data_IF_546449916934
#
_entry.id   IF_546449916934
#
_cell.length_a   1.000
_cell.length_b   1.000
_cell.length_c   1.000
_cell.angle_alpha   90.00
_cell.angle_beta   90.00
_cell.angle_gamma   90.00
#
_symmetry.space_group_name_H-M   'P 1'
#
loop_
_entity.id
_entity.type
_entity.pdbx_description
1 polymer ?
#
# COMPACT_ATOMS: atom_id res chain seq x y z
N UNK A 1 9.30 1.85 2.19
CA UNK A 1 9.52 2.71 1.49
C UNK A 1 8.19 3.37 1.34
N UNK A 2 7.50 3.42 1.69
CA UNK A 2 5.94 4.46 1.92
C UNK A 2 6.15 5.05 3.52
N UNK A 3 5.40 6.17 3.10
CA UNK A 3 4.70 6.96 4.83
C UNK A 3 3.47 7.06 4.25
N UNK A 4 2.30 6.79 5.33
CA UNK A 4 1.24 7.37 5.26
C UNK A 4 0.86 7.87 7.14
N UNK A 5 -0.20 8.46 7.13
CA UNK A 5 -1.01 9.16 8.60
C UNK A 5 -2.40 8.20 8.74
N UNK A 6 -1.65 8.30 10.27
CA UNK A 6 -3.12 7.91 10.92
C UNK A 6 -4.42 8.68 10.57
N UNK A 7 -5.90 7.85 10.45
CA UNK A 7 -6.96 8.08 10.65
C UNK A 7 -7.00 8.64 12.00
N UNK A 8 -8.46 9.12 12.27
CA UNK A 8 -8.49 9.60 13.90
C UNK A 8 -8.95 8.47 14.76
N UNK A 9 -8.69 8.28 15.99
CA UNK A 9 -9.18 6.70 16.37
C UNK A 9 -9.60 7.49 18.11
N UNK A 10 -10.54 7.11 17.83
CA UNK A 10 -11.62 7.60 19.24
C UNK A 10 -11.17 7.13 20.37
N UNK A 11 -10.65 8.47 21.39
CA UNK A 11 -10.40 8.25 22.49
C UNK A 11 -8.53 7.77 22.51
N UNK A 12 -8.23 7.82 21.38
CA UNK A 12 -7.02 7.10 21.12
C UNK A 12 -5.46 7.95 20.65
N UNK A 13 -6.45 8.65 19.24
CA UNK A 13 -5.32 9.10 18.35
C UNK A 13 -6.12 11.11 17.21
N UNK A 14 -5.70 11.55 17.18
CA UNK A 14 -6.27 12.79 16.36
C UNK A 14 -5.76 12.32 14.72
N UNK A 15 -6.59 12.56 13.89
CA UNK A 15 -6.06 13.06 12.38
C UNK A 15 -4.53 13.19 12.53
N UNK A 16 -4.04 12.54 11.66
CA UNK A 16 -2.51 12.73 11.11
C UNK A 16 -1.55 13.17 12.58
N UNK A 17 -1.65 12.79 13.50
CA UNK A 17 -1.12 12.32 14.97
C UNK A 17 0.28 12.13 14.50
N UNK A 18 0.07 10.73 14.16
CA UNK A 18 1.30 10.27 13.81
C UNK A 18 1.55 9.51 12.67
N UNK A 19 3.07 9.69 11.85
CA UNK A 19 3.05 9.27 10.80
C UNK A 19 3.73 8.02 10.75
N UNK A 20 3.16 6.99 9.82
CA UNK A 20 3.50 5.41 9.64
C UNK A 20 4.49 5.47 8.28
N UNK A 21 6.05 4.92 8.74
CA UNK A 21 7.11 5.14 7.70
C UNK A 21 7.07 3.14 7.77
N UNK A 22 7.04 2.40 6.43
CA UNK A 22 7.94 1.36 5.73
C UNK A 22 8.88 1.59 5.49
N UNK A 23 9.62 0.45 6.47
CA UNK A 23 11.26 0.75 5.66
C UNK A 23 11.58 -0.59 4.91
N UNK A 24 12.89 -0.83 4.19
CA UNK A 24 13.63 -2.00 3.88
C UNK A 24 14.45 -2.39 4.34
N UNK A 25 14.52 -3.44 5.73
CA UNK A 25 15.79 -3.77 6.03
C UNK A 25 15.70 -4.93 6.81
N UNK A 26 16.83 -5.87 6.14
CA UNK A 26 16.94 -7.16 6.12
C UNK A 26 18.27 -7.87 6.95
N UNK A 27 18.75 -7.26 7.89
CA UNK A 27 19.51 -7.38 8.54
C UNK A 27 19.23 -8.51 9.73
N UNK A 28 18.27 -8.71 10.55
CA UNK A 28 17.68 -9.44 11.13
C UNK A 28 16.61 -10.38 11.28
N UNK A 29 16.74 -11.10 9.67
CA UNK A 29 15.84 -12.16 9.47
C UNK A 29 14.10 -11.19 9.48
N UNK A 30 13.30 -12.58 9.97
CA UNK A 30 12.00 -12.34 10.45
C UNK A 30 12.08 -11.86 11.59
N UNK A 31 12.83 -10.75 11.90
CA UNK A 31 13.01 -9.82 12.98
C UNK A 31 13.28 -8.38 12.71
N UNK A 32 13.36 -8.47 11.56
CA UNK A 32 13.63 -7.25 10.58
C UNK A 32 12.98 -5.83 11.32
N UNK A 33 13.12 -4.67 10.94
CA UNK A 33 12.15 -3.39 11.68
C UNK A 33 11.52 -3.70 9.99
N UNK A 34 10.47 -3.14 10.12
CA UNK A 34 9.60 -2.96 8.79
C UNK A 34 8.34 -1.66 9.04
N UNK A 35 7.85 -1.55 9.89
CA UNK A 35 7.14 -0.21 9.91
C UNK A 35 7.27 0.28 11.48
N UNK A 36 7.59 1.44 11.45
CA UNK A 36 7.81 2.40 12.53
C UNK A 36 6.49 3.52 12.65
N UNK A 37 6.26 3.91 13.78
CA UNK A 37 5.22 4.91 14.08
C UNK A 37 5.87 6.64 14.78
N UNK A 38 5.88 7.11 14.58
CA UNK A 38 6.55 8.38 14.87
C UNK A 38 5.16 9.43 15.22
N UNK A 39 5.53 9.78 16.53
CA UNK A 39 4.26 11.13 17.28
C UNK A 39 4.77 11.94 16.31
N UNK A 40 3.91 13.25 16.44
CA UNK A 40 4.13 14.39 15.98
C UNK A 40 4.51 15.31 17.38
N UNK A 41 5.39 16.31 16.87
CA UNK A 41 5.28 17.08 18.46
C UNK A 41 4.61 18.18 18.75
N UNK A 42 4.69 18.79 19.81
CA UNK A 42 3.93 19.91 19.91
C UNK A 42 3.53 20.95 19.35
N UNK A 43 4.96 21.47 18.26
CA UNK A 43 4.52 22.46 17.57
C UNK A 43 4.20 22.08 16.30
N UNK A 44 4.05 20.62 15.94
CA UNK A 44 3.20 20.45 14.29
C UNK A 44 4.54 19.96 13.59
N UNK A 45 5.33 19.33 14.31
CA UNK A 45 6.96 19.26 13.09
C UNK A 45 6.96 17.32 13.68
N UNK A 46 7.88 17.00 12.65
CA UNK A 46 8.06 15.82 12.69
C UNK A 46 9.60 15.74 12.52
N UNK A 47 10.55 15.45 13.74
CA UNK A 47 11.83 15.94 13.52
C UNK A 47 12.68 14.34 14.49
N UNK A 48 14.29 14.81 14.80
CA UNK A 48 14.56 13.87 15.75
C UNK A 48 14.30 13.93 17.26
N UNK A 49 13.50 15.16 17.57
CA UNK A 49 13.06 15.31 18.90
C UNK A 49 11.86 14.13 18.83
N UNK A 50 11.06 13.50 17.91
CA UNK A 50 9.72 13.02 17.73
C UNK A 50 10.27 11.78 18.24
N UNK A 51 8.79 11.46 19.25
CA UNK A 51 8.48 9.64 19.82
C UNK A 51 8.45 8.86 18.41
N UNK A 52 9.45 8.17 18.15
CA UNK A 52 10.09 7.10 17.49
C UNK A 52 9.78 6.27 17.94
N UNK A 53 8.48 4.73 17.64
CA UNK A 53 8.40 3.58 17.80
C UNK A 53 8.15 2.19 16.74
N UNK A 54 9.27 1.25 17.32
CA UNK A 54 9.03 0.20 16.16
C UNK A 54 7.60 -0.46 16.89
N UNK A 55 6.48 -0.58 15.05
CA UNK A 55 5.52 -1.00 15.76
C UNK A 55 5.46 -2.26 14.61
N UNK A 56 5.68 -2.91 13.60
CA UNK A 56 6.15 -3.98 13.35
C UNK A 56 7.13 -4.88 12.84
N UNK A 57 7.54 -5.53 12.73
CA UNK A 57 9.14 -6.55 12.59
C UNK A 57 8.99 -7.85 12.13
N UNK A 58 9.21 -7.93 10.63
CA UNK A 58 8.41 -8.77 9.90
C UNK A 58 9.98 -8.80 8.78
N UNK A 59 9.77 -9.18 7.47
CA UNK A 59 10.82 -9.33 6.46
C UNK A 59 10.56 -8.37 5.60
N UNK A 60 11.58 -7.11 5.55
CA UNK A 60 11.65 -6.41 3.90
C UNK A 60 10.23 -5.77 3.34
N UNK A 61 9.47 -4.99 3.97
CA UNK A 61 8.49 -3.79 3.80
C UNK A 61 8.75 -3.19 2.75
N UNK A 62 8.64 -3.09 2.03
CA UNK A 62 8.08 -2.00 0.95
C UNK A 62 6.70 -0.96 1.03
N UNK A 63 5.64 -1.34 1.48
CA UNK A 63 4.04 -0.99 1.88
C UNK A 63 3.75 -0.90 2.40
N UNK A 64 3.51 0.07 3.26
CA UNK A 64 2.67 0.61 4.67
C UNK A 64 1.45 1.39 4.14
N UNK A 65 0.38 1.18 4.33
CA UNK A 65 -0.97 2.36 3.84
C UNK A 65 -2.03 1.96 5.05
N UNK A 66 -2.81 3.74 4.95
CA UNK A 66 -3.90 3.00 6.14
C UNK A 66 -5.31 3.19 5.60
N UNK A 67 -6.16 2.12 5.89
CA UNK A 67 -7.36 2.24 5.50
C UNK A 67 -7.97 3.31 5.52
N UNK A 68 -8.64 4.51 4.60
CA UNK A 68 -9.10 5.62 4.55
C UNK A 68 -10.24 5.36 5.49
N UNK A 69 -10.99 4.19 5.90
CA UNK A 69 -12.55 4.46 6.88
C UNK A 69 -12.18 3.85 8.22
N UNK A 70 -11.26 2.85 8.41
CA UNK A 70 -11.50 2.25 9.51
C UNK A 70 -9.90 2.49 10.13
N UNK A 71 -8.97 2.71 9.66
CA UNK A 71 -8.07 3.61 10.10
C UNK A 71 -6.74 2.18 10.34
N UNK A 72 -7.36 0.94 10.05
CA UNK A 72 -6.41 -0.43 10.13
C UNK A 72 -5.21 -0.23 8.88
N UNK A 73 -4.26 -0.20 9.71
CA UNK A 73 -2.80 -0.44 9.13
C UNK A 73 -2.58 -1.65 8.29
N UNK A 74 -2.07 -1.47 6.73
CA UNK A 74 -1.94 -2.84 6.02
C UNK A 74 -0.53 -2.99 5.58
N UNK A 75 0.33 -3.43 6.09
CA UNK A 75 1.36 -3.62 5.31
C UNK A 75 1.58 -5.10 4.48
N UNK A 76 2.93 -5.11 3.75
CA UNK A 76 3.53 -6.44 3.18
C UNK A 76 5.13 -6.79 3.33
N UNK A 77 5.39 -8.09 3.43
CA UNK A 77 6.71 -8.27 3.13
C UNK A 77 6.89 -8.70 1.95
N UNK A 78 7.62 -8.06 0.56
CA UNK A 78 7.97 -7.96 0.02
C UNK A 78 8.61 -9.29 -1.02
N UNK A 79 9.27 -9.68 -0.06
CA UNK A 79 10.15 -11.07 -0.48
C UNK A 79 9.25 -12.42 -0.63
N UNK A 80 8.74 -12.35 0.83
CA UNK A 80 7.16 -13.48 1.28
C UNK A 80 6.69 -13.32 0.36
N UNK A 81 5.73 -12.19 0.03
CA UNK A 81 4.22 -11.70 -0.64
C UNK A 81 3.55 -11.66 0.03
N UNK A 82 3.61 -12.01 1.62
CA UNK A 82 2.28 -11.55 2.32
C UNK A 82 2.25 -10.60 2.51
N UNK A 83 0.97 -10.52 3.11
CA UNK A 83 0.28 -9.39 3.40
C UNK A 83 -0.36 -9.19 4.82
N UNK A 84 -0.25 -8.12 6.02
CA UNK A 84 -0.64 -8.01 6.78
C UNK A 84 -1.29 -6.80 7.29
N UNK A 85 -2.40 -7.23 7.90
CA UNK A 85 -3.49 -6.01 8.85
C UNK A 85 -3.11 -6.24 10.33
N UNK A 86 -2.48 -4.85 10.66
CA UNK A 86 -2.48 -4.52 12.16
C UNK A 86 -3.43 -3.20 12.43
N UNK A 87 -4.25 -3.81 13.42
CA UNK A 87 -5.21 -3.45 14.66
C UNK A 87 -4.53 -2.39 15.56
N UNK A 88 -4.42 -0.69 14.71
CA UNK A 88 -3.82 0.09 15.64
C UNK A 88 -4.46 0.91 16.87
N UNK A 89 -6.24 0.46 16.97
CA UNK A 89 -6.45 0.61 17.85
C UNK A 89 -5.83 -0.20 19.37
N UNK A 90 -5.97 -1.81 19.13
CA UNK A 90 -4.77 -2.63 19.67
C UNK A 90 -3.44 -2.03 20.01
N UNK A 91 -2.80 -1.20 19.04
CA UNK A 91 -1.54 -0.94 19.49
C UNK A 91 -1.63 0.23 20.79
N UNK A 92 -2.89 1.47 19.99
CA UNK A 92 -2.91 2.49 21.05
C UNK A 92 -3.62 2.23 22.22
N UNK A 93 -4.27 1.68 22.80
CA UNK A 93 -4.87 0.66 24.01
C UNK A 93 -3.81 0.48 25.06
N UNK A 94 -2.80 -0.45 24.24
CA UNK A 94 -2.22 -1.24 25.24
C UNK A 94 -0.56 -0.52 25.46
N UNK A 95 -0.53 1.26 24.63
CA UNK A 95 0.42 1.72 24.99
C UNK A 95 0.25 3.00 25.69
N UNK A 96 -1.25 3.13 25.84
CA UNK A 96 -1.84 3.99 26.75
C UNK A 96 -2.27 3.71 28.26
N UNK A 97 -2.24 2.48 28.01
CA UNK A 97 -2.57 1.57 29.32
C UNK A 97 -1.39 1.40 30.00
N UNK A 98 -0.43 2.04 29.53
CA UNK A 98 1.13 1.59 30.20
C UNK A 98 2.06 -0.10 29.64
N UNK A 99 1.04 -0.49 28.80
CA UNK A 99 1.81 -1.86 28.39
C UNK A 99 2.92 -1.80 27.68
N UNK A 100 3.96 -2.97 27.42
CA UNK A 100 4.56 -2.95 26.14
C UNK A 100 4.25 -3.27 25.35
N UNK A 101 4.74 -2.98 24.17
CA UNK A 101 4.08 -3.29 22.34
C UNK A 101 5.34 -4.25 22.08
N UNK A 102 5.27 -5.54 21.26
CA UNK A 102 6.31 -6.16 21.29
C UNK A 102 5.88 -6.71 19.50
N UNK A 103 6.68 -5.84 18.96
CA UNK A 103 6.96 -5.10 17.75
C UNK A 103 6.47 -6.77 16.50
N UNK A 104 7.24 -7.68 17.04
CA UNK A 104 7.48 -9.13 15.97
C UNK A 104 6.31 -9.81 15.29
N UNK A 105 6.29 -9.89 14.50
CA UNK A 105 4.84 -10.27 13.87
C UNK A 105 4.59 -11.87 14.30
N UNK A 106 5.26 -13.18 14.31
CA UNK A 106 5.55 -14.57 14.92
C UNK A 106 4.95 -14.41 16.31
N UNK A 107 5.35 -13.18 17.04
CA UNK A 107 4.99 -13.73 18.62
C UNK A 107 3.52 -12.60 18.69
N UNK A 108 2.37 -11.86 17.93
CA UNK A 108 1.39 -11.57 18.00
C UNK A 108 0.88 -11.99 17.11
N UNK A 109 -0.01 -13.56 16.62
CA UNK A 109 -0.68 -13.60 15.48
C UNK A 109 -2.27 -13.14 15.27
N UNK A 110 -2.77 -12.68 16.30
CA UNK A 110 -4.04 -12.40 16.28
C UNK A 110 -3.60 -10.65 16.28
N UNK A 111 -2.81 -10.04 16.46
CA UNK A 111 -2.82 -8.54 16.65
C UNK A 111 -2.13 -8.02 15.03
N UNK A 112 -1.13 -8.93 14.46
CA UNK A 112 -1.12 -8.91 13.05
C UNK A 112 -1.23 -10.30 12.52
N UNK A 113 -3.06 -9.97 11.53
CA UNK A 113 -3.30 -10.97 10.96
C UNK A 113 -2.83 -11.02 9.68
N UNK A 114 -2.47 -12.21 9.24
CA UNK A 114 -1.99 -12.58 7.62
C UNK A 114 -2.98 -12.95 6.86
N UNK A 115 -3.35 -11.83 5.77
CA UNK A 115 -4.34 -11.85 4.91
C UNK A 115 -4.25 -12.66 4.13
N UNK A 116 -3.13 -12.75 3.08
CA UNK A 116 -2.91 -13.35 2.05
C UNK A 116 -1.63 -13.42 1.41
N UNK A 117 -0.91 -14.15 0.52
CA UNK A 117 0.16 -14.35 0.42
C UNK A 117 -0.04 -14.32 -1.64
N UNK A 118 0.86 -13.07 -2.11
CA UNK A 118 1.00 -13.13 -3.06
C UNK A 118 1.93 -14.09 -3.90
N UNK A 119 1.69 -14.75 -5.08
CA UNK A 119 2.32 -15.71 -5.59
C UNK A 119 3.54 -14.77 -6.36
N UNK A 120 4.83 -15.15 -6.20
CA UNK A 120 6.01 -14.83 -6.86
C UNK A 120 5.90 -13.06 -6.80
N UNK A 121 6.00 -12.67 -5.60
CA UNK A 121 5.76 -10.82 -5.26
C UNK A 121 7.04 -10.48 -6.56
N UNK A 122 8.09 -11.01 -6.75
CA UNK A 122 9.16 -10.18 -7.47
C UNK A 122 9.92 -9.03 -6.61
N UNK A 123 10.03 -9.42 -5.50
CA UNK A 123 10.85 -8.65 -4.72
C UNK A 123 10.35 -7.10 -4.45
N UNK A 124 9.37 -6.71 -5.37
CA UNK A 124 8.66 -5.24 -5.24
C UNK A 124 7.45 -5.54 -5.32
N UNK A 125 6.36 -5.17 -4.40
CA UNK A 125 5.13 -4.81 -4.66
C UNK A 125 4.75 -3.76 -3.43
N UNK A 126 3.48 -2.72 -3.97
CA UNK A 126 3.32 -1.84 -3.07
C UNK A 126 1.41 -1.89 -3.02
N UNK A 127 0.97 -1.43 -2.24
CA UNK A 127 -0.30 -1.28 -1.74
C UNK A 127 -1.33 0.14 -2.04
N UNK A 128 -1.89 0.38 -2.85
CA UNK A 128 -2.92 1.35 -3.07
C UNK A 128 -4.43 0.94 -2.69
N UNK A 129 -4.60 1.94 -1.23
CA UNK A 129 -6.38 1.36 -0.93
C UNK A 129 -7.09 3.09 -1.67
N UNK A 130 -8.14 2.00 -2.07
CA UNK A 130 -9.31 2.53 -2.88
C UNK A 130 -9.63 3.95 -1.68
N UNK A 131 -10.04 5.64 -2.10
CA UNK A 131 -10.67 6.35 -1.12
C UNK A 131 -11.58 6.02 -0.51
N UNK A 132 -12.51 4.73 -1.19
CA UNK A 132 -13.88 4.37 -0.41
C UNK A 132 -13.71 3.66 0.43
N UNK A 133 -12.47 2.84 0.56
CA UNK A 133 -12.19 1.67 1.90
C UNK A 133 -12.58 0.35 0.55
N UNK A 134 -13.54 0.15 -0.33
CA UNK A 134 -14.18 -0.82 -0.84
C UNK A 134 -12.93 -1.97 -1.67
N UNK A 135 -11.99 -1.48 -1.62
CA UNK A 135 -11.67 -2.48 -2.79
C UNK A 135 -9.27 -1.59 -2.53
N UNK A 136 -8.33 -2.67 -2.74
CA UNK A 136 -7.26 -2.05 -2.79
C UNK A 136 -6.52 -2.64 -4.23
N UNK A 137 -5.54 -1.81 -4.75
CA UNK A 137 -4.76 -2.59 -5.76
C UNK A 137 -3.47 -2.77 -5.28
N UNK A 138 -2.38 -3.77 -5.72
CA UNK A 138 -1.63 -4.17 -5.45
C UNK A 138 -0.56 -4.31 -7.09
N UNK A 139 0.64 -3.29 -6.93
CA UNK A 139 1.54 -3.17 -7.94
C UNK A 139 1.95 -4.32 -7.62
N UNK A 140 2.71 -5.77 -8.38
CA UNK A 140 3.63 -6.52 -8.70
C UNK A 140 4.60 -6.05 -9.61
N UNK A 141 5.67 -4.80 -9.54
CA UNK A 141 6.65 -3.98 -10.24
C UNK A 141 7.15 -4.74 -10.74
N UNK A 142 7.90 -5.45 -10.71
CA UNK A 142 8.84 -6.28 -11.52
C UNK A 142 8.25 -7.93 -12.53
N UNK A 143 7.65 -7.92 -11.89
CA UNK A 143 6.15 -8.27 -12.89
C UNK A 143 5.03 -7.71 -14.08
N UNK A 144 5.47 -6.70 -13.73
CA UNK A 144 4.44 -5.99 -14.81
C UNK A 144 2.98 -5.74 -14.47
N UNK A 145 2.64 -6.03 -13.49
CA UNK A 145 0.67 -6.22 -13.49
C UNK A 145 0.36 -5.46 -12.24
N UNK A 146 -1.19 -4.73 -12.36
CA UNK A 146 -1.49 -4.92 -10.75
C UNK A 146 -2.70 -5.82 -10.54
N UNK A 147 -2.82 -6.42 -9.46
CA UNK A 147 -3.94 -7.01 -8.27
C UNK A 147 -4.96 -5.99 -8.01
N UNK A 148 -6.31 -6.78 -7.78
CA UNK A 148 -6.95 -6.48 -6.97
C UNK A 148 -7.33 -6.70 -6.16
N UNK A 149 -8.09 -6.31 -4.50
CA UNK A 149 -8.12 -7.23 -3.69
C UNK A 149 -9.51 -6.17 -3.25
N UNK A 150 -10.92 -7.24 -2.66
CA UNK A 150 -12.12 -6.38 -2.64
C UNK A 150 -12.05 -6.71 -1.18
N UNK A 151 -12.94 -5.63 -0.39
CA UNK A 151 -13.07 -5.37 1.15
C UNK A 151 -14.34 -6.47 1.34
N UNK A 152 -14.10 -7.11 2.40
CA UNK A 152 -14.92 -7.58 3.18
C UNK A 152 -15.44 -7.40 4.38
N UNK A 153 -17.00 -6.88 3.86
CA UNK A 153 -17.34 -5.54 5.09
C UNK A 153 -17.33 -6.20 6.21
N UNK A 154 -18.15 -7.94 6.25
CA UNK A 154 -18.44 -8.67 7.58
C UNK A 154 -17.15 -8.89 8.09
N UNK A 155 -15.63 -9.46 7.40
CA UNK A 155 -14.81 -10.09 7.61
C UNK A 155 -14.16 -8.64 8.03
N UNK A 156 -14.39 -7.43 7.89
CA UNK A 156 -13.76 -6.57 7.98
C UNK A 156 -12.22 -6.29 7.32
N UNK A 157 -11.71 -6.96 6.44
CA UNK A 157 -10.40 -7.31 5.94
C UNK A 157 -10.36 -7.14 4.34
N UNK A 158 -9.41 -7.24 3.41
CA UNK A 158 -9.25 -7.12 1.94
C UNK A 158 -9.31 -9.01 2.16
N UNK A 159 -9.61 -9.39 1.02
CA UNK A 159 -9.43 -10.68 0.64
C UNK A 159 -8.77 -11.17 -0.26
N UNK A 160 -8.02 -12.34 -0.92
CA UNK A 160 -7.41 -12.59 -1.78
C UNK A 160 -7.63 -12.25 -3.31
N UNK A 161 -6.47 -11.45 -3.43
CA UNK A 161 -6.42 -10.57 -4.98
C UNK A 161 -6.28 -11.31 -5.95
N UNK A 162 -6.66 -10.63 -6.78
CA UNK A 162 -6.81 -11.19 -8.68
C UNK A 162 -6.56 -10.57 -9.43
N UNK A 163 -5.65 -11.00 -10.45
CA UNK A 163 -5.34 -10.58 -11.82
C UNK A 163 -5.97 -9.56 -12.22
N UNK A 164 -5.22 -8.20 -11.98
CA UNK A 164 -6.70 -7.04 -12.26
C UNK A 164 -6.43 -6.36 -13.86
N UNK A 165 -5.35 -5.63 -13.99
CA UNK A 165 -4.82 -4.67 -15.06
C UNK A 165 -3.12 -5.58 -15.41
N UNK A 166 -2.67 -5.26 -16.91
CA UNK A 166 -1.62 -6.05 -17.00
C UNK A 166 -1.39 -7.72 -17.28
N UNK A 167 -0.72 -8.10 -17.68
CA UNK A 167 0.39 -9.03 -18.43
C UNK A 167 1.33 -9.59 -17.47
N UNK A 168 0.80 -10.36 -16.73
CA UNK A 168 1.81 -11.47 -15.49
C UNK A 168 3.14 -11.70 -16.49
N UNK A 169 4.55 -10.99 -15.69
CA UNK A 169 5.32 -11.34 -16.45
C UNK A 169 5.43 -11.26 -17.89
N UNK A 170 4.77 -10.02 -18.35
CA UNK A 170 4.74 -9.35 -19.90
C UNK A 170 4.88 -8.16 -19.99
N UNK A 171 5.53 -8.05 -20.06
CA UNK A 171 6.56 -6.51 -20.16
C UNK A 171 5.92 -5.80 -21.46
N UNK A 172 5.59 -4.66 -21.57
CA UNK A 172 5.41 -3.96 -22.88
C UNK A 172 4.87 -2.56 -22.60
N UNK A 173 4.46 -2.04 -23.70
CA UNK A 173 4.01 -1.01 -23.65
C UNK A 173 2.75 -0.62 -25.02
N UNK A 174 1.53 -0.97 -24.62
CA UNK A 174 -0.08 -1.44 -25.00
C UNK A 174 -1.28 -0.91 -23.88
N UNK A 175 -1.98 0.18 -24.35
CA UNK A 175 -2.98 0.91 -24.07
C UNK A 175 -4.41 -0.89 -24.38
N UNK A 176 -4.77 -1.02 -23.14
CA UNK A 176 -5.72 -2.26 -23.49
C UNK A 176 -6.88 -2.24 -22.17
N UNK A 177 -7.99 -3.27 -22.21
CA UNK A 177 -7.96 -3.99 -21.42
C UNK A 177 -7.85 -4.69 -20.33
N UNK A 178 -7.81 -4.63 -19.46
CA UNK A 178 -7.10 -5.80 -17.94
C UNK A 178 -6.25 -6.57 -18.11
N UNK A 179 -6.10 -8.10 -18.45
CA UNK A 179 -4.67 -8.24 -18.78
C UNK A 179 -4.33 -8.24 -19.41
N UNK A 180 -4.98 -7.65 -21.13
CA UNK A 180 -4.81 -7.56 -22.19
C UNK A 180 -3.35 -6.51 -22.00
N UNK A 181 -3.66 -5.52 -21.72
CA UNK A 181 -2.86 -4.35 -21.51
C UNK A 181 -1.35 -4.93 -20.71
N UNK A 182 -0.11 -4.00 -21.35
CA UNK A 182 1.36 -3.91 -21.26
C UNK A 182 1.75 -2.97 -20.40
N UNK A 183 2.47 -2.96 -19.32
CA UNK A 183 3.22 -2.25 -18.86
C UNK A 183 4.61 -2.40 -18.38
N UNK A 184 5.40 -1.28 -17.96
CA UNK A 184 6.73 -2.29 -17.89
C UNK A 184 7.29 -1.21 -16.68
N UNK A 185 7.08 -2.37 -15.17
CA UNK A 185 7.95 -2.04 -13.93
C UNK A 185 6.85 -0.84 -13.58
N UNK A 186 5.41 -0.80 -13.52
CA UNK A 186 4.65 0.21 -12.94
C UNK A 186 4.91 0.02 -10.84
N UNK A 187 4.85 1.52 -11.11
CA UNK A 187 4.98 1.67 -9.46
C UNK A 187 4.43 3.31 -9.66
N UNK A 188 4.64 3.42 -7.86
CA UNK A 188 4.20 4.55 -7.40
C UNK A 188 2.19 4.90 -8.01
N UNK A 189 1.51 4.89 -7.10
CA UNK A 189 -0.33 5.74 -8.20
C UNK A 189 -0.69 6.20 -7.15
N UNK A 190 -1.63 7.17 -7.73
CA UNK A 190 -2.30 7.62 -6.56
C UNK A 190 -3.93 7.57 -7.33
N UNK A 191 -5.17 7.52 -6.39
CA UNK A 191 -6.14 7.28 -6.96
C UNK A 191 -6.77 9.17 -7.17
N UNK A 192 -7.46 9.42 -8.07
CA UNK A 192 -7.64 11.03 -8.34
C UNK A 192 -9.80 10.73 -8.88
N UNK A 193 -10.27 11.61 -8.23
CA UNK A 193 -11.72 11.55 -8.19
C UNK A 193 -11.76 12.08 -9.65
N UNK A 194 -12.64 11.42 -10.17
CA UNK A 194 -13.04 11.70 -11.69
C UNK A 194 -14.89 12.39 -11.68
N UNK A 195 -14.55 13.25 -12.13
CA UNK A 195 -15.97 14.33 -12.12
C UNK A 195 -17.35 13.44 -13.00
N UNK A 196 -16.48 13.30 -14.04
CA UNK A 196 -17.61 12.78 -14.87
C UNK A 196 -18.02 11.08 -14.59
N UNK A 197 -17.93 10.68 -13.96
CA UNK A 197 -18.14 9.53 -12.70
C UNK A 197 -19.67 9.89 -12.08
N UNK A 198 -20.81 9.18 -12.05
CA UNK A 198 -21.66 9.41 -10.82
C UNK A 198 -21.48 7.63 -10.21
N UNK A 199 -21.15 7.51 -9.24
CA UNK A 199 -21.84 6.46 -8.03
C UNK A 199 -20.12 6.29 -7.06
N UNK A 200 -20.06 5.25 -6.41
CA UNK A 200 -19.22 4.78 -5.38
C UNK A 200 -17.55 4.79 -6.00
N UNK A 201 -17.93 4.28 -7.02
CA UNK A 201 -16.69 4.38 -8.45
C UNK A 201 -15.54 5.53 -9.13
N UNK A 202 -16.37 6.74 -8.33
CA UNK A 202 -15.56 7.67 -8.96
C UNK A 202 -13.73 8.53 -9.12
N UNK A 203 -13.34 7.04 -9.23
CA UNK A 203 -12.01 7.36 -8.73
C UNK A 203 -11.08 6.47 -10.62
N UNK A 204 -10.26 7.62 -11.20
CA UNK A 204 -9.25 6.78 -11.96
C UNK A 204 -8.04 6.54 -10.96
N UNK A 205 -7.02 5.17 -11.11
CA UNK A 205 -6.57 5.36 -10.55
C UNK A 205 -5.07 6.00 -11.37
N UNK A 206 -3.60 6.97 -11.57
CA UNK A 206 -3.39 7.17 -11.91
C UNK A 206 -1.80 6.38 -11.40
N UNK A 207 -0.67 6.36 -12.30
CA UNK A 207 0.51 4.93 -11.86
C UNK A 207 1.40 5.59 -12.87
N UNK A 208 2.75 5.63 -12.35
CA UNK A 208 4.17 5.81 -13.27
C UNK A 208 4.22 4.08 -13.89
N UNK A 209 4.35 4.32 -15.01
CA UNK A 209 5.22 3.39 -15.97
C UNK A 209 6.27 3.26 -15.95
N UNK A 210 7.14 3.13 -15.06
CA UNK A 210 8.66 3.44 -15.02
C UNK A 210 9.36 3.34 -15.98
N UNK A 211 9.71 1.78 -16.64
CA UNK A 211 10.35 1.70 -17.79
C UNK A 211 9.43 2.37 -19.43
N UNK A 212 8.51 2.35 -19.28
CA UNK A 212 8.32 2.77 -20.46
C UNK A 212 7.90 4.68 -20.21
N UNK A 213 8.56 5.02 -19.50
CA UNK A 213 8.44 6.96 -19.76
C UNK A 213 7.61 7.48 -19.27
N UNK A 214 6.55 6.80 -19.06
CA UNK A 214 5.10 7.19 -18.99
C UNK A 214 4.39 7.27 -17.54
N UNK A 215 3.04 8.22 -17.83
CA UNK A 215 1.99 7.69 -16.76
C UNK A 215 1.12 7.33 -17.25
N UNK A 216 0.25 6.60 -16.62
CA UNK A 216 -1.17 5.58 -17.28
C UNK A 216 -2.01 5.55 -16.05
N UNK A 217 -2.65 5.81 -16.54
CA UNK A 217 -4.74 6.07 -16.35
C UNK A 217 -5.47 4.35 -16.16
N UNK A 218 -6.10 4.30 -15.07
CA UNK A 218 -6.50 2.92 -15.47
C UNK A 218 -8.12 3.16 -14.45
N UNK A 219 -9.10 3.22 -15.37
CA UNK A 219 -10.49 3.02 -14.77
C UNK A 219 -10.84 2.45 -13.91
N UNK A 220 -11.96 2.23 -13.32
CA UNK A 220 -12.45 1.26 -12.44
C UNK A 220 -12.57 0.04 -12.98
N UNK A 221 -13.01 -0.19 -14.31
CA UNK A 221 -13.34 -1.21 -15.19
C UNK A 221 -12.47 -1.99 -15.75
N UNK A 222 -10.92 -1.36 -15.38
CA UNK A 222 -9.62 -1.92 -15.68
C UNK A 222 -9.02 -1.89 -17.29
N UNK A 223 -9.64 -0.64 -17.77
CA UNK A 223 -9.22 0.23 -18.90
C UNK A 223 -7.82 0.92 -18.65
N UNK A 224 -6.56 0.68 -19.23
CA UNK A 224 -5.88 1.19 -19.11
C UNK A 224 -5.38 2.18 -20.44
N UNK A 225 -4.82 3.07 -20.24
CA UNK A 225 -4.75 4.36 -20.96
C UNK A 225 -3.59 4.91 -20.87
N UNK A 226 -2.91 5.79 -22.03
CA UNK A 226 -1.56 6.63 -21.52
C UNK A 226 -1.99 7.88 -21.25
N UNK A 227 -1.75 8.31 -20.08
CA UNK A 227 -2.41 9.99 -19.61
C UNK A 227 -1.17 11.01 -19.97
N UNK A 228 0.21 10.40 -20.07
CA UNK A 228 1.07 11.03 -20.37
C UNK A 228 2.63 10.42 -20.57
N UNK A 229 3.58 11.36 -21.23
CA UNK A 229 4.58 10.54 -22.01
C UNK A 229 4.57 10.03 -22.99
N UNK A 230 5.48 9.50 -23.50
CA UNK A 230 5.45 8.68 -24.95
C UNK A 230 5.67 7.71 -24.71
N UNK A 231 5.67 6.84 -23.89
CA UNK A 231 5.93 5.17 -24.07
C UNK A 231 6.79 4.76 -24.98
N UNK A 232 8.16 3.75 -23.85
CA UNK A 232 9.22 3.51 -24.37
C UNK A 232 10.45 4.73 -25.05
N UNK A 233 10.07 5.67 -25.08
CA UNK A 233 11.03 6.71 -25.21
C UNK A 233 11.75 7.29 -24.71
N UNK A 234 13.28 7.51 -24.48
CA UNK A 234 13.91 8.21 -23.98
C UNK A 234 13.97 9.95 -23.92
N UNK A 235 13.42 10.23 -25.28
CA UNK A 235 13.51 11.20 -26.07
C UNK A 235 12.77 12.62 -25.08
N UNK A 236 13.22 13.66 -24.14
CA UNK A 236 12.08 14.49 -23.47
C UNK A 236 11.32 15.73 -24.71
N UNK A 237 10.48 15.20 -25.15
CA UNK A 237 9.28 15.93 -26.09
C UNK A 237 8.11 15.88 -25.58
N UNK A 238 7.25 16.47 -25.08
CA UNK A 238 6.16 17.09 -24.64
C UNK A 238 5.25 16.59 -25.49
#
# INVERSE_FOLDING_TARGET
RSIAFNKKIEGYADEAEYMIVAIDYDGKGDESPSVYIIKRNADGTFDDRSDIQLIAAYKQCNGATIHPINGELYFNSYEKGQVFRLDLVDYFKTIKNGGSWDPIVKNNPNTFKQLFTIADPSWEFQIFIHPTGKYAYFGVINNHYFMRSDYDEIKKEFITPYNFVGGYKQSGYRDDVGTEARMNNPCQGVFVKNPDYTGEEEYDFYFVDRLNFCVRKVTPEGIVSTYAGRGASTSLAD
#
